data_IF_407641114512
#
_entry.id   IF_407641114512
#
_cell.length_a   1.000
_cell.length_b   1.000
_cell.length_c   1.000
_cell.angle_alpha   90.00
_cell.angle_beta   90.00
_cell.angle_gamma   90.00
#
_symmetry.space_group_name_H-M   'P 1'
#
loop_
_entity.id
_entity.type
_entity.pdbx_description
1 polymer ?
#
# COMPACT_ATOMS: atom_id res chain seq x y z
N UNK A 1 5.28 -8.87 -8.57
CA UNK A 1 6.01 -9.18 -7.69
C UNK A 1 5.51 -8.13 -6.56
N UNK A 2 5.00 -9.22 -5.23
CA UNK A 2 4.30 -8.12 -4.04
C UNK A 2 5.83 -8.24 -3.37
N UNK A 3 5.94 -6.73 -2.54
CA UNK A 3 7.38 -6.50 -1.88
C UNK A 3 6.53 -6.73 -0.31
N UNK A 4 6.92 -7.81 0.00
CA UNK A 4 6.79 -7.47 1.79
C UNK A 4 7.85 -7.05 2.43
N UNK A 5 7.57 -5.56 3.41
CA UNK A 5 8.61 -5.34 4.35
C UNK A 5 8.19 -5.81 5.69
N UNK A 6 9.13 -6.39 6.76
CA UNK A 6 9.21 -6.55 7.78
C UNK A 6 9.74 -6.01 8.90
N UNK A 7 9.46 -5.19 9.98
CA UNK A 7 10.46 -4.53 10.55
C UNK A 7 10.44 -5.35 12.00
N UNK A 8 11.22 -5.26 13.15
CA UNK A 8 11.63 -5.15 14.20
C UNK A 8 10.53 -5.13 15.15
N UNK A 9 9.14 -3.86 14.95
CA UNK A 9 8.58 -3.88 15.53
C UNK A 9 7.07 -4.27 15.06
N UNK A 10 7.16 -5.19 13.96
CA UNK A 10 6.23 -5.28 13.39
C UNK A 10 5.17 -4.47 12.13
N UNK A 11 5.67 -3.92 11.24
CA UNK A 11 5.09 -3.05 10.20
C UNK A 11 5.18 -4.02 9.11
N UNK A 12 4.24 -4.46 8.45
CA UNK A 12 3.75 -5.30 7.43
C UNK A 12 3.76 -4.04 6.05
N UNK A 13 4.12 -4.30 5.27
CA UNK A 13 3.77 -3.29 4.14
C UNK A 13 4.07 -3.64 2.72
N UNK A 14 2.66 -3.77 2.18
CA UNK A 14 2.47 -4.18 0.07
C UNK A 14 2.74 -2.82 -0.29
N UNK A 15 3.48 -3.02 -1.46
CA UNK A 15 3.53 -2.19 -2.83
C UNK A 15 2.14 -1.84 -3.72
N UNK A 16 1.87 -1.16 -4.23
CA UNK A 16 1.16 -0.48 -5.06
C UNK A 16 1.98 -0.25 -6.67
N UNK A 17 2.50 -1.00 -7.02
CA UNK A 17 2.91 -1.28 -8.10
C UNK A 17 2.42 -1.12 -9.57
N UNK A 18 1.44 -1.26 -9.88
CA UNK A 18 0.71 -1.37 -11.07
C UNK A 18 -0.48 -1.71 -10.46
N UNK A 19 -2.14 -0.76 -11.28
CA UNK A 19 -3.59 -1.29 -11.11
C UNK A 19 -3.86 -2.63 -11.62
N UNK A 20 -2.88 -3.59 -11.91
CA UNK A 20 -3.14 -4.90 -11.89
C UNK A 20 -4.28 -5.49 -11.53
N UNK A 21 -5.26 -6.22 -11.50
CA UNK A 21 -6.04 -7.30 -10.42
C UNK A 21 -5.34 -7.75 -9.20
N UNK A 22 -4.22 -8.78 -9.42
CA UNK A 22 -3.29 -9.31 -8.74
C UNK A 22 -3.31 -8.52 -7.25
N UNK A 23 -2.11 -6.63 -7.93
CA UNK A 23 -2.09 -6.12 -7.09
C UNK A 23 -2.95 -5.73 -6.22
N UNK A 24 -3.92 -4.98 -6.71
CA UNK A 24 -5.73 -4.70 -6.36
C UNK A 24 -5.94 -5.45 -5.10
N UNK A 25 -5.88 -7.00 -5.57
CA UNK A 25 -6.37 -8.07 -4.47
C UNK A 25 -5.86 -8.52 -3.51
N UNK A 26 -3.99 -8.13 -3.54
CA UNK A 26 -3.00 -8.35 -2.72
C UNK A 26 -3.26 -6.96 -1.45
N UNK A 27 -4.06 -6.04 -2.12
CA UNK A 27 -4.07 -4.79 -1.20
C UNK A 27 -5.12 -4.71 -0.63
N UNK A 28 -6.41 -5.17 -1.17
CA UNK A 28 -7.55 -5.62 -0.34
C UNK A 28 -7.01 -6.49 0.80
N UNK A 29 -6.31 -7.57 0.50
CA UNK A 29 -6.14 -8.99 1.23
C UNK A 29 -5.62 -8.41 2.60
N UNK A 30 -4.50 -7.90 2.16
CA UNK A 30 -3.93 -6.74 3.62
C UNK A 30 -4.16 -6.13 4.03
N UNK A 31 -5.26 -4.83 3.50
CA UNK A 31 -5.56 -4.20 4.71
C UNK A 31 -7.15 -4.28 4.96
N UNK A 32 -7.70 -5.41 4.22
CA UNK A 32 -9.06 -5.57 4.72
C UNK A 32 -10.35 -4.52 4.18
N UNK A 33 -9.25 -3.79 3.05
CA UNK A 33 -10.43 -2.31 2.84
C UNK A 33 -10.88 -2.39 1.33
N UNK A 34 -11.78 -1.89 1.00
CA UNK A 34 -12.15 -1.58 -0.44
C UNK A 34 -11.22 -0.81 -0.97
N UNK A 35 -10.89 -0.76 -2.56
CA UNK A 35 -9.89 -0.27 -2.94
C UNK A 35 -10.54 0.30 -4.66
N UNK A 36 -10.50 1.77 -4.53
CA UNK A 36 -10.67 2.08 -5.87
C UNK A 36 -9.22 2.60 -6.91
N UNK A 37 -9.25 2.35 -7.99
CA UNK A 37 -8.40 3.11 -8.78
C UNK A 37 -8.80 3.93 -9.81
N UNK A 38 -8.13 5.34 -9.79
CA UNK A 38 -8.35 6.46 -10.56
C UNK A 38 -7.19 6.10 -11.59
N UNK A 39 -7.39 6.44 -13.22
CA UNK A 39 -6.48 7.00 -13.81
C UNK A 39 -6.82 8.81 -14.41
N UNK A 40 -5.83 9.00 -14.04
CA UNK A 40 -6.14 10.81 -14.60
C UNK A 40 -5.67 11.00 -15.72
N UNK A 41 -6.51 12.20 -16.32
CA UNK A 41 -5.86 12.60 -17.56
C UNK A 41 -4.42 12.62 -17.97
N UNK A 42 -3.95 12.94 -16.86
CA UNK A 42 -1.93 13.31 -16.80
C UNK A 42 -1.60 12.04 -17.18
N UNK A 43 -1.99 10.65 -17.16
CA UNK A 43 -1.62 9.62 -17.13
C UNK A 43 -1.04 9.23 -15.40
N UNK A 44 -1.56 9.67 -14.45
CA UNK A 44 -0.84 9.36 -13.59
C UNK A 44 -2.24 8.35 -12.64
N UNK A 45 -1.58 6.96 -12.20
CA UNK A 45 -2.17 6.45 -11.68
C UNK A 45 -1.88 6.40 -10.12
N UNK A 46 -3.57 5.87 -9.34
CA UNK A 46 -4.16 6.26 -8.09
C UNK A 46 -4.83 5.27 -7.38
N UNK A 47 -4.22 5.13 -6.39
CA UNK A 47 -5.69 4.13 -5.37
C UNK A 47 -5.66 4.46 -4.78
N UNK A 48 -7.41 4.82 -4.14
CA UNK A 48 -8.03 5.07 -2.97
C UNK A 48 -8.40 3.89 -1.89
N UNK A 49 -7.78 3.82 -0.80
CA UNK A 49 -8.07 2.74 -0.05
C UNK A 49 -9.35 3.62 0.87
N UNK A 50 -10.31 3.02 1.06
CA UNK A 50 -11.69 3.28 1.46
C UNK A 50 -11.77 2.69 2.75
N UNK A 51 -11.33 3.55 3.88
CA UNK A 51 -11.61 3.11 5.67
C UNK A 51 -13.05 3.73 5.96
N UNK A 52 -13.66 3.96 5.12
CA UNK A 52 -15.19 4.77 5.44
C UNK A 52 -15.42 5.80 4.50
N UNK A 53 -16.96 5.91 4.87
CA UNK A 53 -17.91 6.96 3.83
C UNK A 53 -16.88 8.22 3.85
N UNK A 54 -16.20 8.84 4.72
CA UNK A 54 -15.64 9.90 4.50
C UNK A 54 -14.17 10.05 4.58
N UNK A 55 -13.34 9.00 4.71
CA UNK A 55 -12.03 8.83 4.72
C UNK A 55 -11.55 7.60 3.50
N UNK A 56 -10.57 8.34 2.94
CA UNK A 56 -9.93 7.61 1.89
C UNK A 56 -8.47 7.80 1.75
N UNK A 57 -7.63 6.61 2.18
CA UNK A 57 -6.01 6.66 2.19
C UNK A 57 -5.85 6.59 0.52
N UNK A 58 -5.06 7.78 -0.01
CA UNK A 58 -4.52 8.13 -1.36
C UNK A 58 -3.37 7.15 -1.54
N UNK A 59 -2.91 6.65 -2.44
CA UNK A 59 -1.92 5.75 -2.69
C UNK A 59 -1.65 6.33 -4.37
N UNK A 60 0.05 6.59 -4.45
CA UNK A 60 0.05 6.96 -5.91
C UNK A 60 1.00 5.53 -6.35
N UNK A 61 1.25 5.60 -7.45
CA UNK A 61 1.74 4.09 -8.42
C UNK A 61 3.24 4.35 -7.71
N UNK A 62 4.04 3.29 -7.16
CA UNK A 62 5.30 3.59 -6.51
C UNK A 62 5.36 3.48 -5.31
N UNK A 63 4.49 3.84 -4.37
CA UNK A 63 4.11 4.12 -3.17
C UNK A 63 3.52 2.57 -2.04
N UNK A 64 4.01 2.53 -1.28
CA UNK A 64 3.93 1.42 -0.16
C UNK A 64 2.95 1.91 0.62
N UNK A 65 1.81 0.79 0.97
CA UNK A 65 0.97 0.93 2.15
C UNK A 65 1.11 -0.32 3.64
N UNK A 66 1.19 0.90 4.33
CA UNK A 66 2.20 0.06 5.53
C UNK A 66 0.94 -0.36 6.84
N UNK A 67 0.82 -1.33 7.57
CA UNK A 67 0.15 -1.64 8.59
C UNK A 67 1.04 -1.71 9.47
N UNK A 68 0.52 -1.31 10.68
CA UNK A 68 1.56 -0.74 12.07
C UNK A 68 0.77 -2.36 12.71
N UNK A 69 1.56 -2.53 14.03
CA UNK A 69 1.17 -3.28 15.37
C UNK A 69 0.20 -3.08 15.50
N UNK A 70 -0.69 -1.98 15.55
CA UNK A 70 -2.05 -1.60 16.20
C UNK A 70 -2.87 -1.60 14.81
N UNK A 71 -2.58 -2.12 13.97
CA UNK A 71 -3.91 -2.22 12.86
C UNK A 71 -3.82 -1.08 12.00
N UNK A 72 -3.38 0.08 12.66
CA UNK A 72 -3.50 1.13 11.81
C UNK A 72 -2.75 1.37 10.06
N UNK A 73 -3.48 1.69 9.37
CA UNK A 73 -3.17 1.78 7.94
C UNK A 73 -2.75 2.84 7.56
N UNK A 74 -1.52 3.17 6.84
CA UNK A 74 -0.85 4.79 5.94
C UNK A 74 -0.10 4.29 5.35
N UNK A 75 0.28 5.10 4.17
CA UNK A 75 1.22 5.67 3.16
C UNK A 75 2.51 5.70 3.08
N UNK A 76 3.58 5.39 2.48
CA UNK A 76 4.85 5.70 2.97
C UNK A 76 5.73 5.34 1.16
N UNK A 77 6.77 6.24 1.00
CA UNK A 77 7.68 6.22 -0.02
C UNK A 77 8.61 4.87 0.28
N UNK A 78 9.58 4.46 -0.67
CA UNK A 78 10.48 3.54 -0.51
C UNK A 78 11.30 3.70 0.27
N UNK A 79 11.87 5.34 0.40
CA UNK A 79 13.64 5.77 1.37
C UNK A 79 12.48 5.92 2.46
N UNK A 80 11.75 5.75 3.00
CA UNK A 80 10.73 5.66 4.13
C UNK A 80 10.96 3.64 4.74
N UNK A 81 10.90 3.23 3.81
CA UNK A 81 11.05 1.93 4.44
C UNK A 81 12.31 1.21 4.14
N UNK A 82 13.49 1.69 3.56
CA UNK A 82 14.85 1.27 2.83
C UNK A 82 16.05 1.99 4.23
N UNK A 83 15.08 2.60 5.26
CA UNK A 83 15.76 3.64 6.40
C UNK A 83 15.58 2.95 7.94
N UNK A 84 15.00 2.66 7.70
CA UNK A 84 14.20 1.65 9.14
C UNK A 84 13.64 0.41 8.81
N UNK A 85 14.26 -0.18 7.57
CA UNK A 85 13.06 -2.10 7.97
C UNK A 85 14.00 -2.82 6.75
N UNK A 86 13.74 -4.18 6.59
CA UNK A 86 14.43 -5.17 6.02
C UNK A 86 13.24 -5.67 5.19
N UNK A 87 14.00 -5.94 3.93
CA UNK A 87 12.84 -6.24 2.20
C UNK A 87 12.50 -7.52 2.53
N UNK A 88 11.29 -8.17 2.94
CA UNK A 88 11.47 -9.79 2.84
C UNK A 88 11.11 -10.05 1.37
N UNK A 89 11.73 -10.30 0.21
CA UNK A 89 11.31 -11.00 -0.85
C UNK A 89 11.18 -12.44 -0.92
N UNK A 90 9.28 -13.04 -1.02
CA UNK A 90 9.28 -14.24 -1.02
C UNK A 90 9.02 -14.61 -2.64
#
# INVERSE_FOLDING_TARGET
MIRIFKSKERLEAVAFSDSTKDIIQAIIAFTGLSVTVEYATDGTVRAGLIKNVSSVHIVNLGQFIYKDSEGNIGVCDLDYLRDGFEEITE
#
